data_IF_187352591472
#
_entry.id   IF_187352591472
#
_cell.length_a   1.000
_cell.length_b   1.000
_cell.length_c   1.000
_cell.angle_alpha   90.00
_cell.angle_beta   90.00
_cell.angle_gamma   90.00
#
_symmetry.space_group_name_H-M   'P 1'
#
loop_
_entity.id
_entity.type
_entity.pdbx_description
1 polymer ?
#
# COMPACT_ATOMS: atom_id res chain seq x y z
N UNK A 1 -1.67 13.32 -2.45
CA UNK A 1 -0.98 11.87 -2.62
C UNK A 1 0.23 12.20 -1.69
N UNK A 2 1.15 11.04 -1.88
CA UNK A 2 1.30 9.63 -2.53
C UNK A 2 1.47 8.59 -1.44
N UNK A 3 1.35 7.07 -1.81
CA UNK A 3 1.97 6.02 -1.62
C UNK A 3 2.78 6.43 -2.58
N UNK A 4 4.47 7.06 -2.29
CA UNK A 4 5.52 6.54 -2.83
C UNK A 4 5.16 5.63 -4.04
N UNK A 5 4.80 4.26 -3.69
CA UNK A 5 4.44 3.46 -5.01
C UNK A 5 3.30 2.42 -4.08
N UNK A 6 2.59 1.91 -5.32
CA UNK A 6 1.81 0.68 -5.22
C UNK A 6 1.57 -0.46 -5.99
N UNK A 7 1.25 -1.50 -5.71
CA UNK A 7 1.39 -3.04 -6.26
C UNK A 7 -0.39 -3.40 -6.35
N UNK A 8 -0.70 -4.14 -7.33
CA UNK A 8 -1.76 -5.46 -7.02
C UNK A 8 -0.83 -6.34 -6.55
N UNK A 9 -1.84 -6.72 -5.52
CA UNK A 9 -0.80 -8.02 -4.88
C UNK A 9 -2.24 -9.44 -4.80
N UNK A 10 -1.96 -10.96 -4.73
CA UNK A 10 -2.64 -11.57 -4.48
C UNK A 10 -3.58 -10.86 -3.53
N UNK A 11 -5.21 -11.23 -3.77
CA UNK A 11 -6.72 -11.04 -3.12
C UNK A 11 -7.69 -12.38 -2.97
N UNK A 12 -8.98 -11.77 -2.41
CA UNK A 12 -9.57 -12.86 -2.55
C UNK A 12 -10.70 -12.33 -4.12
N UNK A 13 -11.32 -13.85 -4.66
CA UNK A 13 -12.04 -13.49 -6.06
C UNK A 13 -13.25 -12.42 -5.79
N UNK A 14 -12.95 -11.84 -6.59
CA UNK A 14 -14.02 -10.22 -6.64
C UNK A 14 -13.32 -8.94 -6.28
N UNK A 15 -11.81 -8.98 -5.88
CA UNK A 15 -11.85 -7.86 -5.50
C UNK A 15 -10.34 -7.30 -5.69
N UNK A 16 -9.89 -6.08 -5.79
CA UNK A 16 -8.51 -5.82 -6.47
C UNK A 16 -7.95 -5.15 -4.70
N UNK A 17 -6.88 -6.10 -4.93
CA UNK A 17 -5.77 -5.95 -3.37
C UNK A 17 -4.77 -4.84 -4.05
N UNK A 18 -4.60 -4.16 -3.47
CA UNK A 18 -3.17 -3.43 -3.57
C UNK A 18 -2.32 -3.25 -2.37
N UNK A 19 -1.29 -2.98 -1.98
CA UNK A 19 -0.36 -2.45 -1.19
C UNK A 19 -0.08 -0.94 -1.49
N UNK A 20 -0.06 -0.26 -0.73
CA UNK A 20 0.57 0.73 -0.21
C UNK A 20 1.88 1.25 0.50
N UNK A 21 2.71 1.47 -0.31
CA UNK A 21 4.32 2.10 0.72
C UNK A 21 4.03 3.46 0.83
N UNK A 22 4.56 3.87 1.35
CA UNK A 22 5.14 5.40 1.28
C UNK A 22 4.83 6.04 3.06
N UNK A 23 5.74 7.63 2.71
CA UNK A 23 5.40 8.36 4.09
C UNK A 23 4.20 9.55 3.60
N UNK A 24 3.24 9.32 4.22
CA UNK A 24 2.84 9.83 4.77
C UNK A 24 1.74 10.07 5.80
N UNK A 25 1.92 10.42 6.87
CA UNK A 25 0.82 10.28 8.05
C UNK A 25 1.10 11.15 9.33
N UNK A 26 0.11 12.27 9.59
CA UNK A 26 0.73 13.44 11.08
C UNK A 26 0.58 12.35 12.13
N UNK A 27 0.37 10.64 12.13
CA UNK A 27 0.14 9.79 13.37
C UNK A 27 1.91 9.20 13.49
N UNK A 28 3.34 8.94 12.62
CA UNK A 28 3.78 8.51 12.35
C UNK A 28 4.72 9.41 11.41
N UNK A 29 6.48 9.50 12.05
CA UNK A 29 7.37 9.76 11.12
C UNK A 29 8.07 8.36 10.25
N UNK A 30 7.64 7.13 10.81
CA UNK A 30 7.73 6.13 9.62
C UNK A 30 7.23 6.33 8.49
N UNK A 31 8.25 5.26 7.52
CA UNK A 31 7.30 4.90 6.55
C UNK A 31 6.21 3.50 6.42
N UNK A 32 5.36 3.37 5.71
CA UNK A 32 4.41 2.43 6.30
C UNK A 32 3.68 1.31 4.92
N UNK A 33 3.27 0.38 5.29
CA UNK A 33 2.62 -0.42 4.09
C UNK A 33 1.41 -0.48 5.01
N UNK A 34 0.47 -0.09 3.69
CA UNK A 34 -0.83 -0.60 3.90
C UNK A 34 -1.60 -1.34 3.29
N UNK A 35 -2.15 -2.73 3.42
CA UNK A 35 -3.02 -3.54 2.27
C UNK A 35 -4.62 -3.06 2.46
N UNK A 36 -4.95 -3.17 1.32
CA UNK A 36 -6.41 -3.10 1.48
C UNK A 36 -6.96 -3.66 -0.17
N UNK A 37 -8.56 -4.29 0.29
CA UNK A 37 -9.07 -4.50 -0.92
C UNK A 37 -9.90 -3.41 -1.26
N UNK A 38 -10.30 -2.86 -2.74
CA UNK A 38 -11.14 -2.77 -3.32
C UNK A 38 -12.85 -3.35 -3.88
N UNK A 39 -13.25 -2.99 -2.98
CA UNK A 39 -14.43 -3.34 -3.31
C UNK A 39 -15.62 -2.63 -3.74
N UNK A 40 -15.84 -3.26 -5.38
CA UNK A 40 -17.12 -2.30 -6.21
C UNK A 40 -18.33 -2.42 -5.05
N UNK A 41 -18.92 -1.00 -5.47
CA UNK A 41 -18.68 -0.27 -5.62
C UNK A 41 -17.78 1.18 -5.89
N UNK A 42 -18.02 1.32 -4.25
CA UNK A 42 -16.49 2.39 -3.19
C UNK A 42 -16.08 1.69 -1.81
N UNK A 43 -16.10 0.46 -1.77
CA UNK A 43 -16.06 -0.21 -0.41
C UNK A 43 -14.22 -0.14 -0.45
N UNK A 44 -13.58 0.15 0.32
CA UNK A 44 -11.63 0.17 0.53
C UNK A 44 -12.21 -0.79 2.04
N UNK A 45 -11.72 -1.94 2.01
CA UNK A 45 -11.39 -2.31 3.32
C UNK A 45 -9.89 -2.65 3.70
N UNK A 46 -9.48 -1.73 4.96
CA UNK A 46 -8.13 -1.98 5.40
C UNK A 46 -8.11 -2.58 6.09
N UNK A 47 -6.98 -3.99 6.16
CA UNK A 47 -6.91 -4.85 6.85
C UNK A 47 -5.45 -5.71 7.25
N UNK A 48 -4.84 -4.44 6.65
CA UNK A 48 -3.30 -4.76 7.25
C UNK A 48 -2.80 -2.91 7.28
N UNK A 49 -2.04 -2.75 8.44
CA UNK A 49 -1.43 -1.60 7.96
C UNK A 49 -0.26 -1.50 9.62
N UNK A 50 0.98 -1.73 9.10
CA UNK A 50 2.05 -1.56 9.83
C UNK A 50 3.70 -0.54 9.45
N UNK A 51 4.30 -0.25 10.02
CA UNK A 51 6.01 0.08 9.73
C UNK A 51 6.06 -0.64 8.52
N UNK A 52 6.35 -0.18 7.30
CA UNK A 52 7.24 -0.84 6.29
C UNK A 52 8.16 -2.18 5.96
N UNK A 53 8.17 -2.97 5.94
CA UNK A 53 9.06 -4.38 6.41
C UNK A 53 9.44 -3.87 5.10
N UNK A 54 10.61 -5.25 4.80
CA UNK A 54 11.47 -5.63 3.95
C UNK A 54 10.92 -5.88 2.53
N UNK A 55 9.52 -6.77 2.70
CA UNK A 55 8.67 -7.56 1.84
C UNK A 55 8.62 -6.56 0.56
N UNK A 56 7.96 -5.18 1.11
CA UNK A 56 7.44 -4.43 -0.36
C UNK A 56 8.50 -3.17 -0.01
N UNK A 57 9.79 -2.92 0.66
CA UNK A 57 10.66 -2.09 0.61
C UNK A 57 11.52 -1.69 -0.57
N UNK A 58 11.30 -2.63 -1.55
CA UNK A 58 11.78 -2.37 -2.86
C UNK A 58 10.82 -1.44 -3.84
N UNK A 59 9.78 -1.32 -3.61
CA UNK A 59 8.72 -1.00 -4.31
C UNK A 59 9.27 0.81 -4.28
N UNK A 60 10.20 1.26 -2.92
CA UNK A 60 10.47 2.82 -2.84
C UNK A 60 11.16 2.64 -4.06
N UNK A 61 12.55 1.42 -4.05
CA UNK A 61 13.41 2.19 -5.36
C UNK A 61 12.63 1.89 -6.67
N UNK A 62 12.32 0.94 -6.80
CA UNK A 62 10.93 1.37 -8.16
C UNK A 62 10.65 2.15 -8.93
N UNK A 63 9.59 3.14 -7.83
CA UNK A 63 9.31 4.77 -7.96
C UNK A 63 10.56 5.46 -8.21
N UNK A 64 11.84 5.45 -8.89
CA UNK A 64 12.66 6.20 -8.65
C UNK A 64 13.25 6.44 -10.30
N UNK A 65 12.67 5.18 -11.22
CA UNK A 65 13.49 5.51 -12.30
C UNK A 65 12.50 6.50 -13.58
N UNK A 66 12.59 7.65 -13.19
CA UNK A 66 13.12 9.16 -14.43
C UNK A 66 13.89 9.31 -15.23
#
# INVERSE_FOLDING_TARGET
>A
MHAEASAEIDGLPGEVTKVYVGHPHAQTDDYIEVIAAHRPPRTIVIFHAMPLSDLFRHLLDEGTTT
#
